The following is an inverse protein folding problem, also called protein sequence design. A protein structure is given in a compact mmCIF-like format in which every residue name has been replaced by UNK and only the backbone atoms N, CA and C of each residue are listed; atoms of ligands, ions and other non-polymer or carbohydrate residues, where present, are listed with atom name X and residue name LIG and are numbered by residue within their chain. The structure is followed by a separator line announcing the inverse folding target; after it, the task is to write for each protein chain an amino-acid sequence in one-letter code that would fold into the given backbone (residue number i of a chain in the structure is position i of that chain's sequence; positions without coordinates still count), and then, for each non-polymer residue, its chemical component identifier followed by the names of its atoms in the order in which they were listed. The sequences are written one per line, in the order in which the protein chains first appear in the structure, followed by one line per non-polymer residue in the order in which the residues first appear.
data_IF_623804882926
#
_entry.id   IF_623804882926
#
_cell.length_a   1.000
_cell.length_b   1.000
_cell.length_c   1.000
_cell.angle_alpha   90.00
_cell.angle_beta   90.00
_cell.angle_gamma   90.00
#
_symmetry.space_group_name_H-M   'P 1'
#
loop_
_entity.id
_entity.type
_entity.pdbx_description
1 polymer ?
#
# COMPACT_ATOMS: atom_id res chain seq x y z
N UNK A 1 -13.06 -4.03 12.92
CA UNK A 1 -12.34 -3.33 11.66
C UNK A 1 -11.32 -4.50 11.23
N UNK A 2 -10.78 -4.50 10.30
CA UNK A 2 -9.41 -5.30 9.39
C UNK A 2 -8.21 -4.72 10.34
N UNK A 3 -7.49 -5.70 10.73
CA UNK A 3 -6.04 -5.62 11.57
C UNK A 3 -5.20 -5.58 10.56
N UNK A 4 -4.97 -4.10 9.83
CA UNK A 4 -4.03 -3.77 8.83
C UNK A 4 -2.76 -3.97 8.72
N UNK A 5 -2.01 -4.66 10.20
CA UNK A 5 -0.87 -4.96 10.64
C UNK A 5 -0.62 -6.53 10.15
N UNK A 6 0.16 -6.40 8.84
CA UNK A 6 0.31 -7.89 8.48
C UNK A 6 1.66 -8.65 9.30
N UNK A 7 1.11 -9.09 10.41
CA UNK A 7 2.00 -9.96 11.58
C UNK A 7 0.93 -10.66 12.28
N UNK A 8 1.87 -12.03 12.80
CA UNK A 8 0.65 -12.94 13.90
C UNK A 8 2.04 -13.46 14.34
N UNK A 9 1.84 -13.72 15.46
CA UNK A 9 2.67 -14.91 16.78
C UNK A 9 2.23 -16.21 16.02
N UNK A 10 3.63 -16.79 16.25
CA UNK A 10 3.60 -18.39 16.47
C UNK A 10 2.67 -18.74 16.93
N UNK A 11 1.98 -19.82 17.07
CA UNK A 11 0.96 -20.68 17.98
C UNK A 11 1.20 -21.83 18.26
N UNK A 12 1.89 -22.03 19.88
CA UNK A 12 1.99 -23.02 21.06
C UNK A 12 1.34 -23.04 22.19
N UNK A 13 0.58 -23.63 22.25
CA UNK A 13 -0.68 -23.19 23.37
C UNK A 13 0.13 -24.10 24.44
N UNK A 14 0.15 -23.71 25.26
CA UNK A 14 0.78 -24.46 26.80
C UNK A 14 -0.45 -25.07 27.35
N UNK A 15 -1.31 -25.97 26.82
CA UNK A 15 -2.40 -26.25 27.54
C UNK A 15 -2.15 -27.32 28.71
N UNK A 16 -1.56 -27.65 28.91
CA UNK A 16 -0.83 -28.47 30.21
C UNK A 16 -0.45 -27.49 31.74
N UNK A 17 -0.15 -26.05 31.44
CA UNK A 17 0.42 -25.35 32.08
C UNK A 17 -0.98 -25.13 33.19
N UNK A 18 -0.27 -25.02 34.81
CA UNK A 18 -1.04 -24.37 35.63
C UNK A 18 -2.03 -23.07 35.37
N UNK A 19 -1.34 -22.43 34.80
CA UNK A 19 -2.50 -21.23 34.98
C UNK A 19 -3.68 -21.88 33.78
N UNK A 20 -2.81 -21.85 32.57
CA UNK A 20 -4.18 -22.34 31.33
C UNK A 20 -5.14 -23.25 32.02
N UNK A 21 -5.33 -24.36 32.78
CA UNK A 21 -5.73 -25.19 32.98
C UNK A 21 -7.01 -24.39 34.39
N UNK A 22 -6.89 -23.45 35.02
CA UNK A 22 -7.21 -23.35 36.14
C UNK A 22 -7.48 -21.62 36.02
N UNK A 23 -7.48 -21.56 34.86
CA UNK A 23 -7.90 -19.72 34.49
C UNK A 23 -9.17 -19.55 34.04
N UNK A 24 -9.59 -17.99 33.92
CA UNK A 24 -10.82 -17.81 33.59
C UNK A 24 -10.75 -16.72 32.38
N UNK A 25 -11.71 -16.22 31.87
CA UNK A 25 -11.77 -15.54 30.65
C UNK A 25 -11.82 -13.64 31.22
N UNK A 26 -10.92 -13.40 30.46
CA UNK A 26 -11.23 -11.57 31.10
C UNK A 26 -11.39 -10.80 29.95
N UNK A 27 -12.20 -9.22 29.90
CA UNK A 27 -12.51 -8.51 29.44
C UNK A 27 -10.98 -7.54 29.32
N UNK A 28 -10.79 -7.54 27.60
CA UNK A 28 -9.34 -6.95 27.44
C UNK A 28 -9.50 -5.50 27.66
N UNK A 29 -8.37 -4.98 28.22
CA UNK A 29 -8.43 -3.58 28.61
C UNK A 29 -7.17 -3.23 28.45
N UNK A 30 -6.05 -3.97 28.33
CA UNK A 30 -4.66 -3.22 27.70
C UNK A 30 -3.78 -4.56 27.42
N UNK A 31 -2.33 -3.63 27.39
CA UNK A 31 -1.74 -5.00 27.38
C UNK A 31 -0.20 -4.85 28.73
N UNK A 32 0.07 -5.29 28.87
CA UNK A 32 1.22 -5.60 29.95
C UNK A 32 2.08 -6.15 29.50
N UNK A 33 3.80 -5.69 29.84
CA UNK A 33 4.86 -5.88 29.37
C UNK A 33 5.91 -6.43 30.25
N UNK A 34 6.21 -7.29 30.08
CA UNK A 34 7.32 -8.20 31.48
C UNK A 34 8.55 -8.45 31.17
N UNK A 35 9.63 -8.60 31.48
CA UNK A 35 10.82 -9.40 31.35
C UNK A 35 11.28 -10.45 32.14
N UNK A 36 12.32 -11.23 31.80
CA UNK A 36 12.05 -12.77 32.39
C UNK A 36 13.15 -12.91 33.47
N UNK A 37 13.36 -11.71 33.55
CA UNK A 37 14.49 -11.88 34.72
C UNK A 37 15.72 -12.61 35.28
N UNK A 38 15.52 -13.39 33.77
CA UNK A 38 16.74 -14.43 33.69
C UNK A 38 17.61 -14.69 32.46
N UNK A 39 18.77 -14.72 32.31
CA UNK A 39 19.91 -14.51 31.35
C UNK A 39 19.15 -15.96 30.40
N UNK A 40 18.39 -15.87 29.85
CA UNK A 40 18.29 -16.98 28.73
C UNK A 40 17.58 -16.01 27.39
N UNK A 41 17.23 -15.55 26.44
CA UNK A 41 16.78 -14.81 25.27
C UNK A 41 16.22 -16.42 24.45
N UNK A 42 15.93 -17.92 25.04
CA UNK A 42 15.24 -18.69 24.23
C UNK A 42 14.16 -18.99 24.34
N UNK A 43 13.75 -19.12 23.41
CA UNK A 43 12.01 -19.16 23.62
C UNK A 43 12.32 -20.74 24.55
N UNK A 44 12.64 -21.93 23.89
CA UNK A 44 12.44 -22.82 24.12
C UNK A 44 13.03 -23.08 25.89
N UNK A 45 12.91 -22.37 26.33
CA UNK A 45 13.85 -22.04 27.69
C UNK A 45 12.21 -22.23 28.19
N UNK A 46 11.23 -21.67 28.17
CA UNK A 46 9.87 -21.12 28.78
C UNK A 46 8.70 -21.51 28.07
N UNK A 47 8.55 -21.73 26.47
CA UNK A 47 7.61 -22.22 25.92
C UNK A 47 7.86 -23.79 25.32
N UNK A 48 7.40 -24.78 25.42
CA UNK A 48 7.23 -25.93 24.75
C UNK A 48 6.18 -26.51 24.47
N UNK A 49 5.59 -27.36 23.68
CA UNK A 49 4.45 -27.89 23.19
C UNK A 49 3.89 -29.00 23.98
N UNK A 50 2.86 -29.25 24.32
CA UNK A 50 2.06 -30.15 25.27
C UNK A 50 2.16 -31.71 24.81
N UNK A 51 3.16 -32.41 25.14
CA UNK A 51 3.56 -33.92 25.02
C UNK A 51 2.45 -34.73 24.54
N UNK A 52 2.87 -35.33 23.40
CA UNK A 52 1.48 -35.79 22.38
C UNK A 52 0.52 -34.80 21.34
N UNK A 53 0.84 -33.60 21.65
CA UNK A 53 -0.01 -32.70 20.73
C UNK A 53 -0.13 -32.87 19.28
N UNK A 54 -0.49 -32.74 18.30
CA UNK A 54 -0.72 -33.28 16.89
C UNK A 54 0.41 -31.77 16.40
N UNK A 55 0.43 -30.87 16.52
CA UNK A 55 2.14 -30.44 16.17
C UNK A 55 3.47 -30.32 16.76
N UNK A 56 3.43 -31.26 17.86
CA UNK A 56 4.92 -31.66 18.45
C UNK A 56 6.10 -31.57 18.00
N UNK A 57 6.11 -32.00 16.78
CA UNK A 57 7.31 -32.37 16.23
C UNK A 57 8.18 -30.98 15.72
N UNK A 58 7.03 -30.01 14.94
CA UNK A 58 6.92 -28.66 14.41
C UNK A 58 7.42 -27.64 15.47
N UNK A 59 6.63 -27.74 16.36
CA UNK A 59 6.71 -26.97 17.42
C UNK A 59 8.21 -27.11 17.56
N UNK A 60 8.95 -28.36 17.76
CA UNK A 60 10.20 -28.52 18.99
C UNK A 60 11.30 -27.99 17.13
N UNK A 61 10.71 -28.19 16.51
CA UNK A 61 12.23 -28.02 15.20
C UNK A 61 11.63 -26.19 15.14
N UNK A 62 10.53 -25.60 15.63
CA UNK A 62 10.80 -24.12 15.58
C UNK A 62 11.29 -23.54 16.87
N UNK A 63 10.68 -23.83 18.05
CA UNK A 63 11.33 -23.54 19.29
C UNK A 63 12.56 -24.10 19.58
N UNK A 64 13.07 -25.03 19.81
CA UNK A 64 13.84 -25.76 19.96
C UNK A 64 13.69 -26.80 21.58
N UNK A 65 14.04 -27.66 21.68
CA UNK A 65 14.07 -28.81 22.56
C UNK A 65 14.66 -28.41 23.89
N UNK A 66 13.53 -28.09 25.40
CA UNK A 66 14.19 -27.98 26.51
C UNK A 66 14.36 -29.32 26.97
N UNK A 67 15.61 -29.55 27.15
CA UNK A 67 16.14 -31.07 27.78
C UNK A 67 15.40 -31.08 29.19
N UNK A 68 15.61 -29.76 30.02
CA UNK A 68 16.03 -29.59 31.23
C UNK A 68 14.48 -29.38 32.53
N UNK A 69 13.17 -29.86 31.51
CA UNK A 69 11.64 -30.12 31.60
C UNK A 69 11.48 -28.94 32.86
N UNK A 70 11.96 -27.71 32.20
CA UNK A 70 11.65 -26.56 33.24
C UNK A 70 10.73 -25.55 32.59
N UNK A 71 10.35 -25.52 31.19
CA UNK A 71 9.43 -24.58 30.88
C UNK A 71 8.39 -24.22 31.79
N UNK A 72 7.50 -23.81 31.19
CA UNK A 72 6.25 -23.37 32.06
C UNK A 72 5.15 -24.46 31.49
N UNK A 73 5.10 -24.85 30.45
CA UNK A 73 4.08 -26.26 30.25
C UNK A 73 4.16 -27.63 31.11
N UNK A 74 5.41 -27.56 31.50
CA UNK A 74 5.84 -28.84 32.57
C UNK A 74 6.17 -29.18 33.51
N UNK A 75 6.37 -27.75 34.05
CA UNK A 75 7.10 -27.40 35.14
C UNK A 75 5.74 -27.21 36.15
N UNK A 76 5.35 -27.02 37.28
CA UNK A 76 4.18 -26.52 37.98
C UNK A 76 4.28 -25.41 38.68
N UNK A 77 3.81 -24.16 37.82
CA UNK A 77 4.48 -22.71 38.25
C UNK A 77 2.54 -21.95 38.60
N UNK A 78 3.05 -21.55 39.65
CA UNK A 78 1.90 -20.17 39.56
C UNK A 78 1.76 -19.07 39.16
N UNK A 79 2.51 -18.97 38.01
CA UNK A 79 2.28 -18.24 36.64
C UNK A 79 1.41 -18.47 35.68
N UNK A 80 1.59 -17.69 34.40
CA UNK A 80 0.79 -17.80 33.55
C UNK A 80 0.70 -16.97 32.61
N UNK A 81 1.02 -16.52 31.19
CA UNK A 81 1.38 -15.51 30.13
C UNK A 81 0.53 -16.07 29.17
N UNK A 82 -0.12 -14.81 28.15
CA UNK A 82 -0.74 -14.91 26.88
C UNK A 82 0.60 -15.68 25.51
N UNK A 83 1.81 -14.78 26.12
CA UNK A 83 2.61 -14.85 24.82
C UNK A 83 3.78 -14.78 25.35
N UNK A 84 4.79 -15.15 24.51
CA UNK A 84 6.32 -14.40 25.09
C UNK A 84 6.86 -14.16 23.68
N UNK A 85 8.31 -13.25 23.78
CA UNK A 85 8.91 -12.79 22.72
C UNK A 85 11.04 -13.15 23.51
N UNK A 86 10.90 -13.96 22.03
CA UNK A 86 12.67 -14.19 22.11
C UNK A 86 12.89 -15.30 20.93
N UNK A 87 13.91 -15.77 21.29
CA UNK A 87 15.11 -16.15 20.21
C UNK A 87 14.12 -18.09 19.60
N UNK A 88 13.96 -17.90 18.60
CA UNK A 88 13.40 -19.26 17.93
C UNK A 88 14.98 -20.20 18.17
N UNK A 89 14.36 -21.35 17.61
CA UNK A 89 15.93 -22.26 17.63
C UNK A 89 16.97 -22.30 16.14
N UNK A 90 16.28 -21.24 15.39
CA UNK A 90 17.27 -20.62 14.60
C UNK A 90 17.86 -19.30 15.00
N UNK A 91 17.52 -19.00 16.13
CA UNK A 91 18.19 -17.66 16.38
C UNK A 91 17.60 -16.30 15.50
N UNK A 92 16.07 -16.60 15.31
CA UNK A 92 15.57 -15.58 15.17
C UNK A 92 14.39 -15.24 16.20
N UNK A 93 14.40 -13.40 16.17
CA UNK A 93 13.15 -12.82 17.40
C UNK A 93 12.52 -13.13 16.95
N UNK A 94 10.69 -13.49 17.30
CA UNK A 94 9.87 -13.31 17.42
C UNK A 94 8.97 -13.78 18.59
N UNK A 95 7.85 -13.68 18.34
CA UNK A 95 6.38 -13.90 19.56
C UNK A 95 5.84 -15.46 19.13
N UNK A 96 5.69 -15.84 20.82
CA UNK A 96 4.68 -17.19 20.41
C UNK A 96 3.70 -17.07 21.29
N UNK A 97 2.11 -16.89 20.63
CA UNK A 97 1.23 -17.38 22.05
C UNK A 97 1.25 -18.59 22.09
N UNK A 98 0.55 -18.35 23.51
CA UNK A 98 0.60 -19.51 24.89
C UNK A 98 -0.69 -20.12 25.51
N UNK A 99 -1.21 -18.74 25.31
CA UNK A 99 -2.83 -18.61 25.74
C UNK A 99 -3.54 -18.30 24.70
N UNK A 100 -5.09 -18.04 24.96
CA UNK A 100 -6.10 -17.32 24.55
C UNK A 100 -5.92 -16.58 24.95
N UNK A 101 -6.31 -15.04 24.27
CA UNK A 101 -6.01 -13.51 24.48
C UNK A 101 -6.44 -13.38 25.58
N UNK A 102 -7.76 -14.12 25.54
CA UNK A 102 -8.94 -13.25 26.16
C UNK A 102 -8.70 -14.42 27.82
N UNK A 103 -8.07 -15.24 27.99
CA UNK A 103 -7.54 -15.74 29.15
C UNK A 103 -7.06 -14.77 30.16
N UNK A 104 -7.23 -14.87 31.32
CA UNK A 104 -6.55 -14.11 32.67
C UNK A 104 -5.43 -15.07 32.78
N UNK A 105 -4.36 -14.07 32.34
CA UNK A 105 -2.51 -14.43 33.07
C UNK A 105 -2.71 -14.09 34.53
N UNK A 106 -1.38 -14.68 34.66
CA UNK A 106 -1.32 -14.96 36.29
C UNK A 106 0.22 -14.60 36.33
N UNK A 107 0.69 -12.83 35.40
CA UNK A 107 1.89 -12.25 35.43
C UNK A 107 2.34 -11.69 36.03
N UNK A 108 1.31 -10.56 36.43
CA UNK A 108 1.66 -9.47 37.63
C UNK A 108 1.68 -9.30 39.10
N UNK A 109 0.97 -10.70 39.22
CA UNK A 109 0.66 -10.81 41.01
C UNK A 109 -0.34 -10.09 41.20
N UNK A 110 -0.47 -9.43 42.95
CA UNK A 110 -1.72 -8.25 42.50
C UNK A 110 -0.77 -7.71 43.99
N UNK A 111 -1.60 -6.52 43.83
CA UNK A 111 -1.48 -5.21 44.82
C UNK A 111 -2.54 -4.92 45.77
N UNK A 112 -2.55 -4.02 46.73
CA UNK A 112 -3.32 -3.64 47.50
C UNK A 112 -4.83 -3.43 46.85
N UNK A 113 -4.48 -3.13 45.87
CA UNK A 113 -5.91 -1.95 44.61
C UNK A 113 -6.54 -3.16 43.95
N UNK A 114 -5.97 -4.33 43.83
CA UNK A 114 -6.57 -5.42 43.03
C UNK A 114 -5.59 -6.41 42.07
N UNK A 115 -5.52 -6.48 40.45
CA UNK A 115 -4.57 -6.75 39.62
C UNK A 115 -4.76 -6.64 38.32
N UNK A 116 -3.50 -6.26 37.80
CA UNK A 116 -3.84 -6.14 36.31
C UNK A 116 -3.91 -7.37 35.70
N UNK A 117 -4.11 -8.58 36.25
CA UNK A 117 -4.49 -9.71 35.44
C UNK A 117 -5.46 -9.71 35.31
N UNK A 118 -6.86 -8.86 35.77
CA UNK A 118 -7.80 -8.71 35.22
C UNK A 118 -8.41 -7.44 34.14
N UNK A 119 -7.21 -7.98 33.45
CA UNK A 119 -8.01 -7.36 32.11
C UNK A 119 -6.66 -6.98 30.61
N UNK A 120 -5.88 -6.94 31.02
CA UNK A 120 -4.52 -6.40 30.70
C UNK A 120 -3.46 -8.40 29.87
N UNK A 121 -3.81 -8.15 28.55
CA UNK A 121 -2.65 -9.23 27.80
C UNK A 121 -1.41 -8.89 28.33
N UNK A 122 -0.86 -9.95 28.84
CA UNK A 122 0.67 -9.97 29.15
C UNK A 122 1.77 -11.00 28.54
N UNK A 123 2.70 -10.57 28.23
CA UNK A 123 3.63 -10.72 27.57
C UNK A 123 4.94 -11.30 28.24
N UNK A 124 5.86 -11.59 28.33
CA UNK A 124 7.46 -11.63 28.61
C UNK A 124 8.54 -11.64 27.37
N UNK A 125 9.23 -10.71 27.86
CA UNK A 125 10.78 -10.16 27.11
C UNK A 125 11.67 -11.12 27.36
N UNK A 126 12.14 -12.91 26.61
CA UNK A 126 13.39 -13.51 27.32
C UNK A 126 14.97 -12.14 27.12
N UNK A 127 15.33 -12.33 28.46
CA UNK A 127 16.62 -11.46 28.62
C UNK A 127 17.56 -12.42 28.26
N UNK A 128 18.89 -11.56 27.89
CA UNK A 128 19.76 -12.12 27.35
C UNK A 128 21.22 -11.92 28.39
N UNK A 129 20.97 -11.15 29.51
CA UNK A 129 21.86 -10.80 30.52
C UNK A 129 21.88 -9.39 30.14
N UNK A 130 21.10 -8.61 29.54
CA UNK A 130 20.90 -7.15 29.43
C UNK A 130 22.14 -6.49 28.69
N UNK A 131 22.55 -7.25 28.39
CA UNK A 131 23.83 -6.66 27.78
C UNK A 131 24.57 -6.79 26.14
N UNK A 132 23.58 -7.50 24.94
CA UNK A 132 23.18 -7.72 23.84
C UNK A 132 22.74 -6.30 23.26
N UNK A 133 23.10 -5.08 22.76
CA UNK A 133 22.57 -4.39 21.76
C UNK A 133 21.72 -4.44 20.52
N UNK A 134 22.12 -5.45 20.00
CA UNK A 134 21.47 -6.32 19.15
C UNK A 134 20.16 -7.09 19.09
N UNK A 135 20.17 -7.91 20.13
CA UNK A 135 18.93 -8.39 20.68
C UNK A 135 18.03 -7.56 21.11
N UNK A 136 18.48 -6.88 22.04
CA UNK A 136 17.74 -6.00 22.57
C UNK A 136 16.64 -4.97 21.83
N UNK A 137 17.67 -4.95 20.49
CA UNK A 137 16.60 -4.03 19.69
C UNK A 137 15.74 -4.78 19.08
N UNK A 138 15.71 -5.93 18.70
CA UNK A 138 15.32 -6.90 17.75
C UNK A 138 13.98 -7.15 19.23
N UNK A 139 14.45 -7.42 19.98
CA UNK A 139 13.08 -7.75 21.12
C UNK A 139 12.40 -6.61 21.40
N UNK A 140 12.77 -5.39 21.60
CA UNK A 140 12.07 -4.55 21.35
C UNK A 140 11.12 -4.04 20.09
N UNK A 141 12.11 -4.33 19.37
CA UNK A 141 10.99 -3.78 17.79
C UNK A 141 9.87 -5.24 17.75
N UNK A 142 10.07 -6.28 18.25
CA UNK A 142 9.16 -7.02 18.29
C UNK A 142 8.17 -7.33 19.04
N UNK A 143 8.65 -6.60 20.25
CA UNK A 143 7.35 -6.57 21.37
C UNK A 143 6.41 -5.43 20.91
N UNK A 144 6.77 -4.31 20.50
CA UNK A 144 6.31 -3.25 19.59
C UNK A 144 5.47 -3.31 18.69
N UNK A 145 5.55 -4.34 18.40
CA UNK A 145 4.71 -5.05 16.82
C UNK A 145 3.67 -5.99 17.08
N UNK A 146 4.12 -6.81 18.27
CA UNK A 146 2.97 -7.19 19.06
C UNK A 146 2.27 -6.76 19.89
N UNK A 147 2.61 -5.16 20.54
CA UNK A 147 1.44 -4.36 21.13
C UNK A 147 0.68 -4.02 20.26
N UNK A 148 1.43 -3.38 18.66
CA UNK A 148 0.70 -2.77 17.93
C UNK A 148 -0.13 -3.57 17.10
N UNK A 149 -0.30 -4.45 16.87
CA UNK A 149 -1.14 -5.79 16.48
C UNK A 149 -2.28 -5.89 17.47
N UNK A 150 -1.90 -6.18 18.91
CA UNK A 150 -2.81 -6.40 20.25
C UNK A 150 -4.00 -5.26 19.95
N UNK A 151 -3.07 -4.05 19.87
CA UNK A 151 -3.86 -2.51 19.77
C UNK A 151 -5.12 -2.73 19.13
N UNK A 152 -4.61 -3.13 17.65
CA UNK A 152 -5.85 -3.01 16.12
C UNK A 152 -6.45 -4.07 16.61
N UNK A 153 -6.05 -5.29 16.91
CA UNK A 153 -7.26 -6.45 17.13
C UNK A 153 -8.07 -6.19 17.93
N UNK A 154 -7.79 -5.95 19.12
CA UNK A 154 -8.90 -5.20 19.92
C UNK A 154 -8.88 -4.07 21.05
N UNK A 155 -9.34 -3.23 19.78
CA UNK A 155 -9.33 -1.77 19.31
C UNK A 155 -9.02 -0.65 20.47
N UNK A 156 -7.55 -1.29 21.40
CA UNK A 156 -7.13 -0.40 22.52
C UNK A 156 -6.24 1.18 22.12
N UNK A 157 -6.52 1.95 22.47
CA UNK A 157 -5.63 3.21 22.40
C UNK A 157 -4.65 3.18 23.11
N UNK A 158 -3.28 3.13 22.20
CA UNK A 158 -2.10 2.89 23.08
C UNK A 158 -1.45 4.54 23.69
N UNK A 159 -2.24 5.48 23.45
CA UNK A 159 -2.35 6.59 24.29
C UNK A 159 -3.05 6.76 25.45
N UNK A 160 -4.05 5.55 25.70
CA UNK A 160 -5.47 5.75 26.37
C UNK A 160 -4.99 5.40 27.87
N UNK A 161 -6.37 5.48 29.07
CA UNK A 161 -6.28 5.04 29.96
C UNK A 161 -7.57 4.23 30.44
N UNK A 162 -8.23 3.62 31.22
CA UNK A 162 -9.06 2.84 31.62
C UNK A 162 -9.26 2.79 33.15
N UNK A 163 -10.02 2.17 33.27
CA UNK A 163 -10.19 2.04 34.77
C UNK A 163 -10.42 0.59 35.69
N UNK A 164 -9.53 0.33 36.48
CA UNK A 164 -9.43 -0.90 37.20
C UNK A 164 -10.04 -0.57 38.55
N UNK A 165 -11.11 -1.26 39.73
CA UNK A 165 -11.18 -1.37 41.10
C UNK A 165 -10.58 0.46 41.30
N UNK A 166 -11.51 1.55 40.83
CA UNK A 166 -11.20 2.75 40.99
C UNK A 166 -10.23 3.36 40.69
N UNK A 167 -9.19 2.70 40.07
CA UNK A 167 -7.99 3.33 39.65
C UNK A 167 -7.91 3.61 38.61
N UNK A 168 -7.40 5.02 37.94
CA UNK A 168 -6.98 5.01 36.47
C UNK A 168 -5.85 4.39 35.82
N UNK A 169 -5.82 3.62 35.04
CA UNK A 169 -4.93 2.55 34.53
C UNK A 169 -4.36 2.58 33.22
N UNK A 170 -3.02 3.46 32.78
CA UNK A 170 -2.80 2.96 31.19
C UNK A 170 -3.10 1.42 30.41
N UNK A 171 -4.00 2.19 29.01
CA UNK A 171 -4.18 0.83 28.28
C UNK A 171 -2.39 -0.11 27.85
N UNK A 172 -1.38 0.44 27.93
CA UNK A 172 -0.21 -0.16 27.77
C UNK A 172 0.37 0.47 29.13
N UNK A 173 0.85 -0.54 29.72
CA UNK A 173 1.91 -0.22 31.16
C UNK A 173 2.87 -1.62 30.97
N UNK A 174 3.74 -1.51 32.25
CA UNK A 174 4.84 -2.99 32.39
C UNK A 174 4.34 -3.15 34.20
N UNK A 175 5.19 -4.42 34.30
CA UNK A 175 5.42 -5.10 35.77
C UNK A 175 4.89 -3.40 36.72
N UNK A 176 6.15 -3.09 36.84
CA UNK A 176 6.77 -1.77 37.63
C UNK A 176 5.50 -0.75 37.61
N UNK A 177 4.86 -0.48 36.04
CA UNK A 177 4.04 0.31 36.52
C UNK A 177 2.64 0.07 37.57
N UNK A 178 2.18 -1.31 37.15
CA UNK A 178 1.61 -2.33 37.74
C UNK A 178 1.49 -2.26 39.46
N UNK A 179 2.84 -2.11 39.52
CA UNK A 179 2.96 -2.02 41.23
C UNK A 179 2.50 -0.92 41.89
N UNK A 180 3.62 0.16 41.14
CA UNK A 180 3.23 1.95 41.59
C UNK A 180 1.64 1.95 41.33
N UNK A 181 0.48 1.67 40.90
CA UNK A 181 -0.44 1.59 40.77
C UNK A 181 -1.27 0.96 42.06
N UNK A 182 -0.49 0.17 42.98
CA UNK A 182 -1.15 -0.94 43.55
C UNK A 182 -1.86 -2.52 43.13
N UNK A 183 -1.53 -2.10 41.69
CA UNK A 183 -2.23 -3.35 41.02
C UNK A 183 -1.63 -4.20 40.59
N UNK A 184 -0.19 -4.71 41.10
CA UNK A 184 0.70 -5.62 40.78
C UNK A 184 1.55 -6.01 41.85
N UNK A 185 2.46 -6.97 42.17
CA UNK A 185 3.76 -7.16 42.81
C UNK A 185 5.30 -6.06 42.30
N UNK A 186 5.64 -6.06 43.60
CA UNK A 186 6.99 -5.45 43.13
C UNK A 186 7.75 -5.97 42.20
N UNK A 187 7.90 -5.61 40.67
CA UNK A 187 8.80 -6.25 39.71
C UNK A 187 9.45 -4.95 39.53
N UNK A 188 10.90 -5.15 39.00
CA UNK A 188 11.10 -3.46 38.00
C UNK A 188 11.18 -3.62 36.91
N UNK A 189 10.62 -4.78 36.04
CA UNK A 189 10.44 -5.21 34.71
C UNK A 189 10.19 -4.17 34.10
N UNK A 190 11.27 -4.52 32.51
CA UNK A 190 11.64 -3.95 31.80
C UNK A 190 12.47 -2.14 31.88
N UNK A 191 12.22 -1.66 32.84
CA UNK A 191 13.13 -0.67 33.73
C UNK A 191 14.11 -0.76 33.97
N UNK A 192 14.90 -2.07 34.59
CA UNK A 192 16.14 -2.15 34.77
C UNK A 192 16.92 -3.24 33.12
N UNK A 193 16.33 -2.56 32.14
CA UNK A 193 16.98 -3.26 30.78
C UNK A 193 17.02 -2.11 29.92
N UNK A 194 15.34 -2.01 29.22
CA UNK A 194 15.61 -1.04 28.06
C UNK A 194 15.74 0.35 28.23
N UNK A 195 15.52 0.76 29.01
CA UNK A 195 16.20 2.49 29.82
C UNK A 195 17.95 2.58 29.63
N UNK A 196 18.36 1.57 30.16
CA UNK A 196 19.82 1.54 29.98
C UNK A 196 20.66 1.01 28.57
N UNK A 197 19.72 0.34 28.04
CA UNK A 197 21.01 -0.07 26.69
C UNK A 197 20.18 0.31 25.52
N UNK A 198 19.19 1.03 25.75
CA UNK A 198 18.38 1.85 24.69
C UNK A 198 18.26 3.18 24.26
N UNK A 199 17.84 3.32 25.75
CA UNK A 199 17.46 4.98 26.10
C UNK A 199 16.04 4.78 26.29
N UNK A 200 15.08 3.60 26.29
CA UNK A 200 13.59 4.00 26.15
C UNK A 200 13.36 3.22 27.00
N UNK A 201 11.86 3.76 27.68
CA UNK A 201 10.82 3.19 28.36
C UNK A 201 9.30 3.31 28.04
N UNK A 202 8.10 3.18 28.70
CA UNK A 202 6.53 3.33 28.61
C UNK A 202 6.65 4.07 27.71
N UNK A 203 6.82 5.10 27.75
CA UNK A 203 6.12 6.59 26.87
C UNK A 203 6.54 6.21 25.36
N UNK A 204 7.99 5.83 25.26
CA UNK A 204 8.19 5.39 24.20
C UNK A 204 7.42 3.74 23.85
N UNK A 205 7.39 3.36 24.10
CA UNK A 205 6.55 2.30 23.67
C UNK A 205 4.91 2.91 23.14
N UNK A 206 4.04 3.51 24.20
CA UNK A 206 2.91 4.06 23.71
C UNK A 206 3.40 4.77 22.47
N UNK A 207 4.29 5.73 22.29
CA UNK A 207 4.65 6.64 20.98
C UNK A 207 4.46 5.77 19.85
N UNK A 208 5.57 4.56 20.04
CA UNK A 208 5.76 3.71 18.80
C UNK A 208 5.11 3.10 18.14
N UNK A 209 3.84 2.36 19.24
CA UNK A 209 3.06 1.55 18.81
C UNK A 209 2.09 3.18 18.13
N UNK A 210 1.65 4.20 18.85
CA UNK A 210 0.37 4.85 17.97
C UNK A 210 0.77 5.51 16.92
N UNK A 211 2.20 5.22 16.56
CA UNK A 211 3.07 5.89 15.38
C UNK A 211 2.36 4.55 13.93
N UNK A 212 2.44 3.20 14.88
CA UNK A 212 2.28 1.99 14.02
C UNK A 212 1.09 2.14 13.84
N UNK A 213 0.14 2.35 14.41
CA UNK A 213 -1.37 2.30 14.30
C UNK A 213 -1.85 3.82 13.66
N UNK A 214 -0.97 4.60 13.50
CA UNK A 214 -1.51 5.87 12.55
C UNK A 214 -2.34 5.57 11.20
N UNK A 215 -3.62 5.29 10.72
CA UNK A 215 -3.97 4.91 9.35
C UNK A 215 -3.41 5.74 8.37
N UNK A 216 -2.93 5.68 7.77
CA UNK A 216 -2.84 6.35 5.95
C UNK A 216 -4.49 6.61 5.86
N UNK A 217 -4.85 7.86 5.37
CA UNK A 217 -6.33 7.96 5.23
C UNK A 217 -5.55 9.50 4.01
N UNK A 218 -6.71 9.51 2.67
CA UNK A 218 -6.39 10.62 1.69
C UNK A 218 -5.12 10.10 0.38
N UNK A 219 -4.65 11.57 0.18
CA UNK A 219 -3.52 11.62 -0.47
C UNK A 219 -2.59 11.90 0.44
N UNK A 220 -1.30 10.64 0.21
CA UNK A 220 -0.01 10.39 0.94
C UNK A 220 0.87 10.54 -0.41
N UNK A 221 1.69 11.28 0.21
CA UNK A 221 3.38 10.91 -0.38
C UNK A 221 4.45 10.23 -0.09
N UNK A 222 4.66 9.21 -1.13
CA UNK A 222 5.86 8.42 0.01
C UNK A 222 7.00 8.39 -1.16
N UNK A 223 8.24 8.37 -0.94
CA UNK A 223 9.39 8.05 -2.10
C UNK A 223 8.96 8.48 -3.44
N UNK A 224 8.22 9.82 -3.06
CA UNK A 224 8.06 10.74 -4.38
C UNK A 224 6.94 10.57 -5.23
N UNK A 225 6.10 9.07 -5.01
CA UNK A 225 5.14 8.47 -5.34
C UNK A 225 3.74 9.09 -4.88
N UNK A 226 2.73 9.09 -5.67
CA UNK A 226 1.15 9.68 -4.93
C UNK A 226 0.18 7.88 -4.43
N UNK A 227 0.05 8.32 -3.47
CA UNK A 227 -1.30 7.52 -3.12
C UNK A 227 -2.29 7.94 -2.85
N UNK A 228 -3.05 7.22 -3.14
CA UNK A 228 -4.64 7.54 -2.01
C UNK A 228 -5.19 6.25 -1.19
N UNK A 229 -5.30 6.37 0.04
CA UNK A 229 -5.54 5.83 0.90
C UNK A 229 -7.41 5.92 1.33
N UNK A 230 -8.01 4.72 1.51
CA UNK A 230 -9.76 4.80 1.83
C UNK A 230 -9.86 4.92 2.94
N UNK A 231 -11.00 4.95 3.67
CA UNK A 231 -11.15 5.04 5.39
C UNK A 231 -10.63 4.33 6.05
N UNK A 232 -10.30 3.38 5.54
CA UNK A 232 -9.50 1.89 6.34
C UNK A 232 -8.39 1.80 6.25
N UNK A 233 -7.85 2.64 5.15
CA UNK A 233 -6.54 2.37 5.56
C UNK A 233 -5.62 1.94 4.14
N UNK A 234 -6.66 1.21 3.12
CA UNK A 234 -5.89 0.40 2.19
C UNK A 234 -5.52 1.90 1.21
N UNK A 235 -4.78 1.52 -0.02
CA UNK A 235 -4.16 2.12 -0.78
C UNK A 235 -5.48 1.46 -2.12
N UNK A 236 -5.73 2.76 -2.63
CA UNK A 236 -6.56 2.69 -3.95
C UNK A 236 -5.83 2.32 -5.06
N UNK A 237 -6.50 1.01 -6.00
CA UNK A 237 -5.73 0.37 -7.34
C UNK A 237 -7.08 0.86 -8.60
N UNK A 238 -6.40 0.50 -9.28
CA UNK A 238 -7.13 0.99 -11.28
C UNK A 238 -7.77 2.37 -10.81
N UNK A 239 -8.83 2.38 -11.59
CA UNK A 239 -9.81 3.92 -12.02
C UNK A 239 -10.36 4.29 -10.06
N UNK A 240 -10.42 5.16 -9.84
CA UNK A 240 -11.05 5.84 -9.18
C UNK A 240 -11.09 7.25 -8.96
N UNK A 241 -12.57 7.72 -8.58
CA UNK A 241 -13.26 8.96 -8.84
C UNK A 241 -13.00 9.50 -6.78
N UNK A 242 -12.12 10.43 -7.35
CA UNK A 242 -11.91 11.45 -5.62
C UNK A 242 -11.85 12.53 -6.08
N UNK A 243 -12.79 13.17 -5.29
CA UNK A 243 -13.50 14.68 -5.10
C UNK A 243 -13.93 15.26 -6.64
N UNK A 244 -15.12 14.12 -7.47
CA UNK A 244 -15.22 14.51 -8.85
C UNK A 244 -14.24 14.30 -9.51
N UNK A 245 -12.77 14.40 -9.66
CA UNK A 245 -12.32 13.56 -10.66
C UNK A 245 -11.78 12.27 -10.65
N UNK A 246 -11.42 11.44 -12.02
CA UNK A 246 -11.26 9.89 -12.23
C UNK A 246 -9.31 10.43 -12.27
N UNK A 247 -8.89 9.42 -11.25
CA UNK A 247 -7.36 8.89 -11.39
C UNK A 247 -7.18 7.65 -11.52
N UNK A 248 -6.37 7.15 -12.03
CA UNK A 248 -5.48 6.24 -12.20
C UNK A 248 -4.29 5.89 -11.13
N UNK A 249 -4.73 4.74 -11.20
CA UNK A 249 -3.14 3.97 -9.78
C UNK A 249 -3.14 2.20 -10.52
N UNK A 250 -2.01 2.26 -10.24
CA UNK A 250 -0.96 0.81 -10.95
C UNK A 250 -1.58 0.11 -10.36
N UNK A 251 -1.43 -1.34 -9.83
CA UNK A 251 -1.02 -2.87 -9.08
C UNK A 251 -0.15 -2.20 -7.75
N UNK A 252 0.25 -1.39 -7.58
CA UNK A 252 1.10 -0.69 -6.25
C UNK A 252 0.73 0.25 -5.60
N UNK A 253 -0.47 0.67 -5.87
CA UNK A 253 -1.52 1.48 -5.50
C UNK A 253 -0.69 3.14 -6.23
N UNK A 254 0.05 3.25 -6.97
CA UNK A 254 0.83 4.42 -7.58
C UNK A 254 0.24 5.30 -8.46
N UNK A 255 -0.12 6.19 -7.83
CA UNK A 255 -0.93 7.14 -8.96
C UNK A 255 -0.04 7.58 -10.08
N UNK A 256 -0.70 7.25 -11.55
CA UNK A 256 0.03 7.44 -12.71
C UNK A 256 -0.33 8.47 -12.80
N UNK A 257 0.09 9.28 -14.03
CA UNK A 257 0.66 10.63 -14.78
C UNK A 257 0.79 10.09 -16.40
N UNK A 258 0.18 11.37 -17.42
CA UNK A 258 0.76 11.81 -18.80
C UNK A 258 -0.08 10.27 -19.63
N UNK A 259 0.52 9.95 -20.66
CA UNK A 259 -0.06 9.13 -21.45
C UNK A 259 -0.60 7.26 -20.61
N UNK A 260 -1.39 6.70 -20.65
CA UNK A 260 -1.49 5.76 -20.08
C UNK A 260 -2.47 4.26 -21.06
N UNK A 261 -2.31 3.65 -21.33
CA UNK A 261 -2.47 2.91 -22.52
C UNK A 261 -3.08 1.38 -21.65
N UNK A 262 -4.46 1.23 -21.47
CA UNK A 262 -5.94 0.37 -20.79
C UNK A 262 -6.31 -0.63 -21.74
N UNK A 263 -6.35 -1.66 -22.11
CA UNK A 263 -7.12 -2.48 -23.41
C UNK A 263 -7.57 -1.75 -24.14
N UNK A 264 -6.03 -1.48 -24.81
CA UNK A 264 -6.00 -0.75 -26.34
C UNK A 264 -6.57 0.21 -26.07
N UNK A 265 -7.03 0.70 -25.01
CA UNK A 265 -7.36 2.57 -25.39
C UNK A 265 -6.37 3.17 -24.02
N UNK A 266 -6.00 4.41 -25.08
CA UNK A 266 -5.39 5.60 -24.58
C UNK A 266 -6.29 6.63 -23.57
N UNK A 267 -5.50 6.73 -22.41
CA UNK A 267 -6.06 7.78 -21.65
C UNK A 267 -4.55 8.92 -21.20
N UNK A 268 -5.51 9.63 -20.39
CA UNK A 268 -4.18 11.38 -20.60
C UNK A 268 -4.76 11.82 -19.36
N UNK A 269 -3.78 11.69 -18.60
CA UNK A 269 -3.60 12.03 -17.00
C UNK A 269 -2.81 13.20 -16.73
N UNK A 270 -3.19 14.00 -15.88
CA UNK A 270 -2.35 15.48 -15.73
C UNK A 270 -1.08 15.31 -15.17
N UNK A 271 -0.20 15.65 -16.13
CA UNK A 271 0.74 15.47 -15.36
C UNK A 271 1.84 16.08 -13.84
N UNK A 272 0.74 17.06 -13.79
CA UNK A 272 0.82 17.20 -12.09
C UNK A 272 0.30 17.27 -11.45
N UNK A 273 -1.03 17.15 -11.77
CA UNK A 273 -2.04 16.40 -10.32
C UNK A 273 -2.81 15.12 -10.62
N UNK A 274 -2.29 14.43 -11.77
CA UNK A 274 -2.84 12.98 -12.27
C UNK A 274 -3.99 12.83 -12.32
N UNK A 275 -5.16 13.67 -12.73
CA UNK A 275 -6.63 13.75 -13.15
C UNK A 275 -6.41 12.99 -14.18
N UNK A 276 -7.62 12.31 -14.52
CA UNK A 276 -8.11 11.92 -16.40
C UNK A 276 -8.18 13.43 -16.83
N UNK A 277 -7.29 13.82 -18.15
CA UNK A 277 -8.41 14.83 -18.78
C UNK A 277 -9.36 14.46 -19.68
N UNK A 278 -10.06 15.10 -20.36
CA UNK A 278 -11.05 15.23 -21.30
C UNK A 278 -10.88 16.34 -22.07
N UNK A 279 -11.57 16.56 -23.32
CA UNK A 279 -11.39 17.08 -24.46
C UNK A 279 -10.19 17.28 -25.21
N UNK A 280 -9.92 18.79 -25.48
CA UNK A 280 -8.59 19.19 -25.97
C UNK A 280 -6.92 19.17 -25.48
N UNK A 281 -6.63 18.31 -25.35
CA UNK A 281 -5.03 18.41 -24.95
C UNK A 281 -3.90 18.54 -26.13
N UNK A 282 -3.29 19.38 -25.90
CA UNK A 282 -2.16 19.68 -26.29
C UNK A 282 -0.64 19.22 -25.72
N UNK A 283 0.12 18.00 -26.42
CA UNK A 283 1.18 17.24 -26.16
C UNK A 283 2.13 17.08 -27.24
N UNK A 284 3.30 17.53 -27.05
CA UNK A 284 4.68 18.07 -27.76
C UNK A 284 4.44 18.52 -29.26
N UNK A 285 3.63 19.57 -28.77
CA UNK A 285 3.15 20.08 -30.21
C UNK A 285 2.08 19.99 -31.04
N UNK A 286 2.15 18.61 -30.88
CA UNK A 286 0.28 18.03 -31.03
C UNK A 286 -0.56 18.29 -30.68
N UNK A 287 -1.64 18.62 -31.20
CA UNK A 287 -3.32 18.37 -30.69
C UNK A 287 -4.11 17.07 -30.24
N UNK A 288 -4.54 16.68 -29.56
CA UNK A 288 -4.88 15.27 -29.22
C UNK A 288 -6.68 15.75 -28.87
N UNK A 289 -7.96 15.03 -28.82
CA UNK A 289 -8.67 15.17 -28.58
C UNK A 289 -9.37 13.65 -27.71
N UNK A 290 -9.46 13.98 -26.23
CA UNK A 290 -10.20 12.81 -24.83
C UNK A 290 -11.33 12.69 -25.44
N UNK A 291 -12.24 11.78 -25.46
CA UNK A 291 -13.67 11.94 -25.30
C UNK A 291 -14.75 12.70 -23.86
N UNK A 292 -15.05 13.33 -24.03
CA UNK A 292 -15.90 14.22 -22.69
C UNK A 292 -16.51 13.06 -21.53
N UNK A 293 -16.72 11.92 -22.63
CA UNK A 293 -17.86 11.11 -21.42
C UNK A 293 -16.60 10.01 -21.08
N UNK A 294 -15.87 9.31 -21.90
CA UNK A 294 -15.05 8.43 -21.37
C UNK A 294 -13.66 8.69 -21.14
N UNK A 295 -13.17 10.18 -21.35
CA UNK A 295 -11.64 10.24 -21.34
C UNK A 295 -10.83 8.92 -22.43
N UNK A 296 -11.60 8.46 -23.85
CA UNK A 296 -10.31 7.63 -24.57
C UNK A 296 -10.27 8.80 -25.71
N UNK A 297 -8.83 8.08 -25.93
CA UNK A 297 -8.51 9.05 -26.86
C UNK A 297 -8.98 9.02 -27.96
N UNK A 298 -9.30 9.92 -29.29
CA UNK A 298 -10.10 9.44 -30.16
C UNK A 298 -8.85 9.58 -31.39
N UNK A 299 -9.38 8.80 -32.12
CA UNK A 299 -9.00 8.46 -33.71
C UNK A 299 -9.79 8.15 -34.39
N UNK A 300 -9.10 8.82 -36.02
CA UNK A 300 -10.15 9.23 -36.94
C UNK A 300 -11.27 10.27 -37.17
N UNK A 301 -12.40 10.47 -37.57
CA UNK A 301 -13.23 11.57 -37.70
C UNK A 301 -13.97 11.64 -36.63
N UNK A 302 -13.84 13.07 -36.25
CA UNK A 302 -15.14 12.74 -35.24
C UNK A 302 -15.91 14.28 -34.93
N UNK A 303 -17.00 14.53 -34.77
CA UNK A 303 -17.15 15.80 -34.18
C UNK A 303 -16.95 16.48 -33.59
N UNK A 304 -16.81 17.60 -33.41
CA UNK A 304 -16.56 18.49 -31.56
C UNK A 304 -17.30 20.21 -32.43
N UNK A 305 -18.25 20.50 -31.62
CA UNK A 305 -18.86 21.35 -32.08
C UNK A 305 -19.21 21.46 -33.07
N UNK A 306 -19.75 20.88 -33.69
CA UNK A 306 -20.27 21.17 -35.51
C UNK A 306 -19.44 21.42 -35.99
N UNK A 307 -18.35 20.64 -35.84
CA UNK A 307 -16.70 20.57 -36.85
C UNK A 307 -16.26 19.34 -37.16
N UNK A 308 -15.88 19.01 -38.40
CA UNK A 308 -15.55 18.33 -38.21
C UNK A 308 -13.79 17.95 -38.28
N UNK A 309 -13.43 16.85 -37.62
CA UNK A 309 -11.56 16.87 -37.31
C UNK A 309 -11.40 15.16 -37.83
N UNK A 310 -10.07 15.20 -38.30
CA UNK A 310 -9.40 13.94 -38.41
C UNK A 310 -8.27 13.72 -37.38
N UNK A 311 -8.76 12.62 -36.47
CA UNK A 311 -7.40 12.22 -35.54
C UNK A 311 -6.27 10.88 -36.27
N UNK A 312 -5.19 10.56 -36.31
CA UNK A 312 -4.39 9.65 -36.66
C UNK A 312 -4.75 8.64 -36.22
N UNK A 313 -4.13 7.58 -36.62
CA UNK A 313 -3.84 6.30 -35.68
C UNK A 313 -3.12 6.25 -34.28
N UNK A 314 -2.17 7.79 -34.37
CA UNK A 314 -1.83 8.06 -33.30
C UNK A 314 -2.23 8.72 -31.96
N UNK A 315 -3.30 8.90 -32.77
CA UNK A 315 -4.33 10.09 -32.09
C UNK A 315 -4.03 11.99 -31.92
N UNK A 316 -2.46 11.95 -32.76
CA UNK A 316 -2.81 13.44 -33.49
C UNK A 316 -3.32 13.75 -33.97
N UNK A 317 -3.99 15.18 -33.68
CA UNK A 317 -5.14 16.20 -34.89
C UNK A 317 -4.12 15.89 -36.02
N UNK A 318 -4.90 15.70 -37.02
CA UNK A 318 -4.45 16.44 -39.01
C UNK A 318 -4.80 17.93 -38.89
N UNK A 319 -3.57 18.72 -39.28
CA UNK A 319 -3.94 19.75 -39.64
C UNK A 319 -2.61 20.09 -40.87
N UNK A 320 -3.39 21.36 -41.20
CA UNK A 320 -2.40 21.67 -42.80
C UNK A 320 -2.35 20.38 -44.04
N UNK A 321 -2.72 19.56 -43.72
CA UNK A 321 -2.12 17.74 -44.58
C UNK A 321 -3.69 17.60 -45.12
N UNK A 322 -3.46 16.85 -46.07
CA UNK A 322 -4.46 15.82 -46.99
C UNK A 322 -4.17 14.29 -46.26
N UNK A 323 -5.16 14.04 -45.70
CA UNK A 323 -5.57 12.71 -45.22
C UNK A 323 -6.40 11.51 -46.37
N UNK A 324 -5.82 10.54 -46.49
CA UNK A 324 -6.51 9.41 -47.25
C UNK A 324 -7.44 8.26 -46.64
N UNK A 325 -8.96 9.12 -46.23
CA UNK A 325 -9.81 8.05 -46.05
C UNK A 325 -10.96 8.47 -45.95
N UNK A 326 -11.65 7.71 -45.34
CA UNK A 326 -13.23 7.40 -45.89
C UNK A 326 -14.31 8.85 -44.85
N UNK A 327 -15.18 9.76 -45.44
CA UNK A 327 -15.40 10.77 -44.92
C UNK A 327 -16.91 10.64 -44.11
N UNK A 328 -17.18 11.10 -42.75
CA UNK A 328 -17.65 10.63 -42.06
C UNK A 328 -19.08 10.84 -42.81
N UNK A 329 -20.10 11.52 -43.59
CA UNK A 329 -21.37 11.60 -44.12
C UNK A 329 -21.45 11.23 -45.58
N UNK A 330 -20.86 10.57 -46.53
CA UNK A 330 -20.91 10.01 -47.63
C UNK A 330 -20.41 8.69 -47.87
N UNK A 331 -19.46 8.23 -47.30
CA UNK A 331 -18.74 6.89 -47.32
C UNK A 331 -17.90 6.94 -47.97
N UNK A 332 -17.24 8.46 -48.37
CA UNK A 332 -16.34 7.72 -50.34
C UNK A 332 -14.86 7.65 -49.69
N UNK A 333 -14.41 7.07 -49.92
CA UNK A 333 -12.53 7.03 -50.04
C UNK A 333 -11.87 7.70 -50.67
N UNK A 334 -11.15 8.60 -50.10
CA UNK A 334 -10.28 9.68 -50.88
C UNK A 334 -9.57 10.81 -49.88
N UNK A 335 -8.65 11.35 -50.52
CA UNK A 335 -8.02 12.72 -50.04
C UNK A 335 -9.10 14.13 -49.47
N UNK A 336 -8.90 14.09 -48.04
CA UNK A 336 -9.37 15.53 -47.33
C UNK A 336 -8.85 16.22 -47.02
N UNK A 337 -8.50 17.46 -47.46
CA UNK A 337 -7.88 18.34 -47.12
C UNK A 337 -8.40 18.93 -45.41
N UNK A 338 -7.27 18.78 -44.40
CA UNK A 338 -8.05 19.69 -43.03
C UNK A 338 -6.86 20.88 -43.16
N UNK A 339 -7.53 21.94 -42.43
CA UNK A 339 -7.01 23.27 -42.74
C UNK A 339 -5.74 23.33 -41.57
N UNK A 340 -5.36 25.01 -41.21
CA UNK A 340 -4.41 24.93 -40.18
C UNK A 340 -4.58 24.43 -39.30
N UNK A 341 -6.59 25.29 -38.69
CA UNK A 341 -6.70 24.88 -37.11
C UNK A 341 -7.29 23.24 -37.70
N UNK A 342 -7.28 22.47 -38.22
CA UNK A 342 -7.10 20.99 -38.57
C UNK A 342 -8.93 20.69 -38.35
N UNK A 343 -9.96 21.51 -39.14
CA UNK A 343 -11.15 21.40 -39.40
C UNK A 343 -11.36 21.24 -41.16
N UNK A 344 -12.43 20.42 -41.21
CA UNK A 344 -12.60 19.77 -42.42
C UNK A 344 -13.64 20.62 -43.27
N UNK A 345 -13.98 21.41 -44.37
CA UNK A 345 -14.65 22.29 -44.88
C UNK A 345 -15.54 21.98 -45.49
N UNK A 346 -15.25 20.64 -46.39
CA UNK A 346 -16.59 19.97 -47.08
C UNK A 346 -15.75 20.16 -48.91
N UNK A 347 -15.07 20.80 -49.20
CA UNK A 347 -15.12 21.16 -50.34
C UNK A 347 -14.18 20.82 -51.37
N UNK A 348 -12.97 19.78 -50.73
CA UNK A 348 -11.77 19.38 -51.11
C UNK A 348 -11.90 18.10 -51.41
N UNK A 349 -11.74 17.27 -52.03
CA UNK A 349 -11.51 15.61 -52.15
C UNK A 349 -10.64 15.79 -53.63
N UNK A 350 -9.36 15.20 -52.87
CA UNK A 350 -8.48 15.19 -53.62
C UNK A 350 -7.36 14.00 -54.56
N UNK A 351 -6.51 13.89 -55.65
CA UNK A 351 -6.59 12.41 -56.05
C UNK A 351 -5.42 12.40 -57.02
N UNK A 352 -4.34 11.98 -56.59
CA UNK A 352 -3.17 11.60 -57.57
C UNK A 352 -3.43 11.32 -59.01
N UNK A 353 -2.91 11.99 -59.88
CA UNK A 353 -3.05 11.36 -61.63
C UNK A 353 -1.89 11.51 -61.92
N UNK A 354 -0.97 10.38 -62.59
CA UNK A 354 0.22 10.29 -63.00
C UNK A 354 0.02 10.18 -64.69
N UNK A 355 1.35 10.82 -65.45
CA UNK A 355 1.33 10.63 -66.17
C UNK A 355 3.07 10.59 -66.55
N UNK A 356 3.31 10.70 -68.11
CA UNK A 356 4.57 9.94 -68.34
C UNK A 356 5.91 11.26 -68.08
N UNK A 357 5.58 12.49 -67.13
CA UNK A 357 6.72 13.07 -66.54
C UNK A 357 6.36 13.21 -65.30
N UNK A 358 5.76 12.01 -64.82
CA UNK A 358 5.66 12.50 -62.96
C UNK A 358 4.51 12.32 -62.71
N UNK A 359 3.85 12.92 -61.08
CA UNK A 359 2.12 12.92 -61.04
C UNK A 359 1.74 14.00 -60.44
N UNK A 360 1.43 14.11 -60.34
CA UNK A 360 0.30 15.63 -59.72
C UNK A 360 -0.78 15.20 -58.72
N UNK A 361 -1.25 16.17 -58.02
CA UNK A 361 -2.01 15.78 -57.19
C UNK A 361 -3.10 17.07 -57.04
N UNK A 362 -4.25 16.41 -57.56
CA UNK A 362 -5.53 17.25 -58.01
C UNK A 362 -6.37 17.37 -56.90
N UNK A 363 -6.95 19.04 -56.88
CA UNK A 363 -7.74 19.25 -55.54
C UNK A 363 -9.12 19.36 -55.76
N UNK A 364 -9.46 19.00 -57.07
CA UNK A 364 -10.35 18.85 -57.59
C UNK A 364 -10.34 18.59 -59.16
N UNK A 365 -11.45 18.04 -60.01
CA UNK A 365 -11.22 17.78 -61.40
C UNK A 365 -9.96 18.40 -61.95
N UNK A 366 -9.87 19.87 -62.06
CA UNK A 366 -9.25 20.60 -63.18
C UNK A 366 -8.00 21.14 -62.28
N UNK A 367 -8.06 21.38 -61.08
CA UNK A 367 -7.04 22.29 -60.29
C UNK A 367 -6.01 21.60 -59.74
N UNK A 368 -4.88 21.55 -59.63
CA UNK A 368 -3.74 20.85 -59.02
C UNK A 368 -2.78 21.66 -58.55
N UNK A 369 -2.22 21.20 -57.23
CA UNK A 369 -1.00 21.74 -56.39
C UNK A 369 0.21 22.01 -57.53
N UNK A 370 0.88 23.48 -57.53
CA UNK A 370 1.98 23.81 -58.26
C UNK A 370 2.46 24.86 -57.26
N UNK A 371 4.05 25.33 -57.78
CA UNK A 371 4.57 26.09 -56.88
C UNK A 371 4.66 26.22 -55.32
N UNK A 372 4.07 25.12 -54.69
CA UNK A 372 4.24 25.00 -53.21
C UNK A 372 4.52 23.22 -53.00
N UNK A 373 4.60 23.40 -51.87
CA UNK A 373 4.55 22.16 -50.97
C UNK A 373 3.11 21.91 -50.19
N UNK A 374 3.11 20.61 -49.70
CA UNK A 374 2.21 19.83 -48.69
C UNK A 374 2.41 18.61 -48.44
N UNK A 375 1.39 18.79 -47.49
CA UNK A 375 1.72 17.34 -46.23
C UNK A 375 0.42 16.08 -47.48
N UNK A 376 0.77 15.09 -47.85
CA UNK A 376 -0.19 14.46 -48.06
C UNK A 376 -0.30 13.04 -48.07
N UNK A 377 -0.67 12.28 -46.96
CA UNK A 377 -0.89 10.86 -46.91
C UNK A 377 0.04 10.70 -45.81
N UNK A 378 1.18 11.91 -44.57
CA UNK A 378 1.49 11.83 -44.17
C UNK A 378 2.85 11.96 -44.82
N UNK A 379 3.20 12.08 -45.82
CA UNK A 379 4.23 12.61 -46.05
C UNK A 379 4.57 13.78 -46.97
N UNK A 380 5.42 14.34 -46.68
CA UNK A 380 6.29 16.00 -47.37
C UNK A 380 6.08 16.14 -49.12
N UNK A 381 5.82 16.94 -49.57
CA UNK A 381 6.13 17.41 -51.13
C UNK A 381 6.43 18.33 -51.66
N UNK A 382 6.92 18.86 -52.34
CA UNK A 382 7.19 19.81 -53.56
C UNK A 382 6.51 19.72 -54.75
N UNK A 383 6.09 20.85 -54.91
CA UNK A 383 4.87 20.72 -56.37
C UNK A 383 6.06 21.90 -57.25
N UNK A 384 6.39 21.82 -58.22
CA UNK A 384 6.90 22.41 -59.26
C UNK A 384 6.06 22.92 -60.12
N UNK A 385 6.52 24.57 -61.07
CA UNK A 385 5.45 25.17 -61.58
C UNK A 385 4.60 24.44 -62.78
N UNK A 386 4.81 23.01 -62.83
CA UNK A 386 3.98 22.31 -63.68
C UNK A 386 3.05 21.28 -62.86
N UNK A 387 3.81 21.23 -61.65
CA UNK A 387 2.58 20.64 -60.61
C UNK A 387 3.37 19.30 -60.31
N UNK A 388 4.01 19.04 -60.89
CA UNK A 388 5.00 17.43 -61.09
C UNK A 388 5.32 17.52 -59.21
N UNK A 389 5.05 16.38 -58.79
CA UNK A 389 5.52 16.16 -57.22
C UNK A 389 6.42 15.65 -57.22
N UNK A 390 7.88 16.01 -56.27
CA UNK A 390 8.94 15.43 -55.07
C UNK A 390 8.86 15.51 -53.97
N UNK A 391 9.09 13.89 -53.42
CA UNK A 391 9.03 13.71 -52.22
C UNK A 391 10.29 14.04 -51.27
N UNK A 392 10.17 15.05 -50.54
CA UNK A 392 10.83 15.03 -49.47
C UNK A 392 10.67 14.70 -48.30
N UNK A 393 12.14 14.27 -47.51
CA UNK A 393 12.55 13.30 -46.25
C UNK A 393 11.68 14.59 -45.35
N UNK A 394 11.76 13.93 -44.14
CA UNK A 394 10.79 14.54 -43.07
C UNK A 394 12.35 15.26 -42.73
N UNK A 395 12.66 16.59 -42.08
CA UNK A 395 13.89 16.67 -41.52
C UNK A 395 13.81 16.60 -40.00
#
# INVERSE_FOLDING_TARGET
MSNNIKWAPYVCMQTNSTCYKNTCKMTIKGVLWHDTGCNNPWLSRYVQPTDGSANYAKDIAKLGKNRNGNDWNHKTVQAGLNCWVGKFADGSVGTVQTMPWDYRPWGCGGGSRGSCNDGWIQFEICEDGKNDLEYAKKAWDEAIMLTAWLCAEYNIDPMGKTTLNGVTVPTILCHWDSYLLGLGSGHDDIYDWFPKILGKNMDDVRKEVAALLKKKVGWIQEDGKWYYYDKDGNYTTDWAKINKKWYYFDSNGVMQTGWIKLESKWYYLDPKNGNMRTGWVKYKDEWYYLNTKTGVMVTGWDIIKEMYYYFKKSGAMACNEWVYTTDPINCIKGYYKLNKAGKWTYQEMGQWKKDKNGKRFYMNSDTYLHDTSAKIGGKNYTFDKDGYATEIADE
#
